data_IF_266754270874
#
_entry.id   IF_266754270874
#
_cell.length_a   1.000
_cell.length_b   1.000
_cell.length_c   1.000
_cell.angle_alpha   90.00
_cell.angle_beta   90.00
_cell.angle_gamma   90.00
#
_symmetry.space_group_name_H-M   'P 1'
#
loop_
_entity.id
_entity.type
_entity.pdbx_description
1 polymer ?
#
# COMPACT_ATOMS: atom_id res chain seq x y z
N UNK A 1 -6.10 10.52 -6.78
CA UNK A 1 -7.00 10.52 -5.77
C UNK A 1 -6.74 8.76 -5.05
N UNK A 2 -6.26 8.90 -4.12
CA UNK A 2 -5.57 7.69 -3.61
C UNK A 2 -6.72 7.03 -3.05
N UNK A 3 -7.50 5.72 -2.91
CA UNK A 3 -8.79 5.52 -2.23
C UNK A 3 -8.06 5.18 -0.84
N UNK A 4 -8.83 5.84 0.41
CA UNK A 4 -7.77 5.55 1.63
C UNK A 4 -8.96 4.67 2.45
N UNK A 5 -7.95 3.00 2.19
CA UNK A 5 -8.87 2.28 2.99
C UNK A 5 -9.06 2.75 4.47
N UNK A 6 -10.74 2.05 4.33
CA UNK A 6 -11.18 2.01 6.12
C UNK A 6 -10.74 1.20 6.22
N UNK A 7 -10.39 1.04 7.90
CA UNK A 7 -9.46 0.10 8.07
C UNK A 7 -9.58 0.33 9.68
N UNK A 8 -9.38 -1.20 10.34
CA UNK A 8 -10.37 -1.34 11.58
C UNK A 8 -9.15 -1.63 12.69
N UNK A 9 -8.61 -0.53 13.91
CA UNK A 9 -7.31 -1.14 14.45
C UNK A 9 -7.68 -2.72 15.11
N UNK A 10 -6.61 -3.63 14.78
CA UNK A 10 -6.75 -4.85 15.13
C UNK A 10 -6.77 -4.93 16.60
N UNK A 11 -6.25 -3.90 17.26
CA UNK A 11 -6.06 -4.25 19.43
C UNK A 11 -7.16 -3.83 19.58
N UNK A 12 -8.11 -2.93 19.13
CA UNK A 12 -9.39 -2.11 20.02
C UNK A 12 -10.61 -2.38 18.79
N UNK A 13 -10.69 -2.73 17.71
CA UNK A 13 -11.66 -2.30 16.65
C UNK A 13 -12.37 -1.09 16.19
N UNK A 14 -11.24 0.07 16.75
CA UNK A 14 -11.68 1.49 16.52
C UNK A 14 -11.37 1.59 15.33
N UNK A 15 -12.39 2.66 14.25
CA UNK A 15 -11.51 3.27 12.87
C UNK A 15 -10.09 4.09 13.40
N UNK A 16 -9.21 3.27 12.05
CA UNK A 16 -7.49 4.24 12.25
C UNK A 16 -8.01 5.14 11.28
N UNK A 17 -7.13 6.21 11.53
CA UNK A 17 -7.07 7.41 10.60
C UNK A 17 -5.09 7.22 10.17
N UNK A 18 -5.58 7.69 8.63
CA UNK A 18 -4.24 7.81 7.82
C UNK A 18 -3.92 9.00 8.65
N UNK A 19 -2.28 9.21 9.17
CA UNK A 19 -1.80 10.46 9.62
C UNK A 19 -0.40 10.78 8.48
N UNK A 20 -0.21 10.16 7.39
CA UNK A 20 0.88 10.26 6.37
C UNK A 20 1.75 9.18 5.88
N UNK A 21 2.48 9.84 4.77
CA UNK A 21 3.93 8.98 4.45
C UNK A 21 4.64 9.59 4.87
N UNK A 22 5.99 8.43 5.37
CA UNK A 22 7.22 8.78 5.72
C UNK A 22 8.03 7.45 5.19
N UNK A 23 9.37 8.06 5.46
CA UNK A 23 10.17 6.42 5.26
C UNK A 23 10.87 6.10 6.42
N UNK A 24 10.28 5.05 6.16
CA UNK A 24 10.84 3.94 7.56
C UNK A 24 12.45 3.23 7.30
N UNK A 25 12.97 3.88 8.20
CA UNK A 25 14.94 3.03 8.02
C UNK A 25 14.76 2.48 9.52
N UNK A 26 15.36 2.11 9.78
CA UNK A 26 16.53 1.31 10.19
C UNK A 26 17.54 2.52 10.89
N UNK A 27 17.85 2.73 11.76
CA UNK A 27 18.95 4.25 12.16
C UNK A 27 20.33 2.69 11.80
N UNK A 28 21.34 3.00 10.98
CA UNK A 28 22.59 1.91 11.16
C UNK A 28 23.22 2.64 12.29
N UNK A 29 23.76 1.70 12.89
CA UNK A 29 24.48 1.61 14.51
C UNK A 29 25.55 2.52 14.45
N UNK A 30 26.04 3.15 13.68
CA UNK A 30 27.22 4.05 12.71
C UNK A 30 27.78 5.32 13.03
N UNK A 31 28.76 5.48 13.53
CA UNK A 31 29.29 6.79 13.75
C UNK A 31 29.37 7.63 12.39
N UNK A 32 28.91 7.28 11.03
CA UNK A 32 29.09 8.00 10.21
C UNK A 32 28.19 8.53 9.41
N UNK A 33 28.56 10.01 9.00
CA UNK A 33 27.23 11.26 8.84
C UNK A 33 26.25 11.03 7.62
N UNK A 34 25.19 11.73 8.06
CA UNK A 34 24.12 11.98 7.53
C UNK A 34 24.19 12.12 5.74
N UNK A 35 25.09 11.71 4.94
CA UNK A 35 25.18 11.09 3.95
C UNK A 35 25.25 9.60 3.08
N UNK A 36 25.47 8.76 3.94
CA UNK A 36 24.89 7.51 3.84
C UNK A 36 23.86 7.23 4.43
N UNK A 37 22.97 7.98 5.19
CA UNK A 37 21.68 7.77 5.83
C UNK A 37 20.63 8.34 4.26
N UNK A 38 20.95 8.62 3.38
CA UNK A 38 20.52 9.47 2.26
C UNK A 38 20.74 8.45 1.05
N UNK A 39 21.19 7.86 1.05
CA UNK A 39 21.76 6.71 0.01
C UNK A 39 21.63 5.43 0.75
N UNK A 40 20.94 4.74 1.74
CA UNK A 40 20.64 3.48 2.30
C UNK A 40 18.95 3.40 1.56
N UNK A 41 18.36 3.82 0.83
CA UNK A 41 17.05 4.21 0.33
C UNK A 41 15.89 3.60 1.48
N UNK A 42 15.71 4.30 2.12
CA UNK A 42 14.32 3.95 2.96
C UNK A 42 12.89 3.66 2.18
N UNK A 43 12.34 2.65 2.41
CA UNK A 43 11.34 1.59 2.37
C UNK A 43 9.51 2.84 2.96
N UNK A 44 9.53 3.55 2.18
CA UNK A 44 8.06 4.45 2.16
C UNK A 44 6.98 3.89 2.64
N UNK A 45 6.52 4.07 3.67
CA UNK A 45 5.46 3.53 4.57
C UNK A 45 3.95 4.46 4.60
N UNK A 46 2.89 3.92 4.20
CA UNK A 46 1.32 4.74 4.77
C UNK A 46 1.43 4.19 6.20
N UNK A 47 1.39 5.23 7.70
CA UNK A 47 0.94 5.50 8.55
C UNK A 47 0.01 5.61 8.74
N UNK A 48 -0.79 4.82 9.91
CA UNK A 48 -2.07 4.72 10.25
C UNK A 48 -2.17 4.83 11.98
N UNK A 49 -3.13 5.34 12.49
CA UNK A 49 -3.06 5.76 14.09
C UNK A 49 -4.66 5.38 14.12
N UNK A 50 -4.64 4.58 15.59
CA UNK A 50 -5.87 4.19 16.64
C UNK A 50 -6.08 5.52 17.24
N UNK A 51 -7.21 6.20 17.17
CA UNK A 51 -7.20 7.50 18.34
C UNK A 51 -7.65 6.89 19.92
N UNK A 52 -7.96 6.04 19.58
CA UNK A 52 -8.61 4.81 20.85
C UNK A 52 -7.56 4.39 21.97
N UNK A 53 -6.53 3.81 21.48
CA UNK A 53 -5.66 3.29 21.88
C UNK A 53 -4.08 2.94 21.93
N UNK A 54 -3.97 4.35 20.80
CA UNK A 54 -2.62 4.57 20.35
C UNK A 54 -1.85 3.81 19.53
N UNK A 55 -2.31 2.34 18.88
CA UNK A 55 -1.80 1.41 18.23
C UNK A 55 -1.46 2.68 16.76
N UNK A 56 -0.48 2.16 16.02
CA UNK A 56 0.29 2.28 14.81
C UNK A 56 0.14 1.67 13.98
N UNK A 57 -0.37 1.44 12.97
CA UNK A 57 -0.17 0.06 11.55
C UNK A 57 0.75 0.30 10.44
N UNK A 58 1.60 0.14 10.07
CA UNK A 58 2.61 0.52 8.65
C UNK A 58 1.87 -0.19 8.19
N UNK A 59 1.60 0.64 6.67
CA UNK A 59 1.53 -0.36 5.18
C UNK A 59 2.47 0.29 4.12
N UNK A 60 2.84 -0.50 3.51
CA UNK A 60 3.44 -0.51 1.87
C UNK A 60 2.32 0.02 1.36
N UNK A 61 2.81 1.57 0.66
CA UNK A 61 1.90 2.10 -0.40
C UNK A 61 1.30 1.55 -1.38
N UNK A 62 0.20 1.38 -1.48
CA UNK A 62 -0.02 1.01 -2.98
C UNK A 62 0.52 1.79 -3.88
N UNK A 63 1.15 0.81 -5.04
CA UNK A 63 1.87 0.96 -5.71
C UNK A 63 0.95 1.51 -6.87
N UNK A 64 1.30 2.70 -7.60
CA UNK A 64 0.22 3.67 -8.45
C UNK A 64 0.01 2.38 -9.30
N UNK A 65 -1.15 1.58 -9.72
CA UNK A 65 -1.71 0.98 -10.13
C UNK A 65 -1.13 1.81 -11.38
N UNK A 66 -0.58 1.31 -12.77
CA UNK A 66 0.04 1.61 -13.69
C UNK A 66 -0.83 3.02 -14.53
N UNK A 67 -1.93 2.87 -14.41
CA UNK A 67 -2.99 3.95 -15.25
C UNK A 67 -3.19 2.89 -16.11
N UNK A 68 -2.94 1.53 -16.24
CA UNK A 68 -3.22 0.57 -17.09
C UNK A 68 -4.95 0.58 -16.76
N UNK A 69 -5.84 0.82 -18.27
CA UNK A 69 -6.93 0.57 -18.15
C UNK A 69 -7.81 -0.93 -17.84
N UNK A 70 -8.71 -0.80 -16.80
CA UNK A 70 -8.95 -1.81 -16.29
C UNK A 70 -10.29 -2.57 -17.38
N UNK A 71 -10.46 -4.14 -16.89
CA UNK A 71 -11.69 -4.36 -17.95
C UNK A 71 -12.44 -5.36 -16.40
N UNK A 72 -13.60 -5.61 -16.61
CA UNK A 72 -14.27 -6.80 -15.92
C UNK A 72 -14.46 -7.88 -16.59
N UNK A 73 -13.97 -8.93 -16.70
CA UNK A 73 -14.79 -10.32 -17.17
C UNK A 73 -16.07 -10.55 -17.59
N UNK A 74 -16.85 -10.86 -18.29
CA UNK A 74 -17.87 -10.84 -18.56
C UNK A 74 -18.71 -12.10 -18.17
N UNK A 75 -17.33 -12.89 -17.92
CA UNK A 75 -18.00 -14.33 -17.14
C UNK A 75 -17.97 -14.72 -15.77
N UNK A 76 -16.84 -14.33 -15.50
CA UNK A 76 -17.08 -14.05 -13.69
C UNK A 76 -16.32 -13.35 -12.87
N UNK A 77 -16.59 -11.69 -13.28
CA UNK A 77 -16.60 -10.40 -13.06
C UNK A 77 -15.74 -10.00 -12.32
N UNK A 78 -14.70 -10.86 -12.61
CA UNK A 78 -12.74 -10.04 -12.22
C UNK A 78 -12.57 -8.77 -12.71
N UNK A 79 -12.11 -7.95 -12.04
CA UNK A 79 -11.41 -6.77 -12.39
C UNK A 79 -9.86 -7.40 -12.73
N UNK A 80 -9.35 -7.15 -14.11
CA UNK A 80 -8.08 -7.10 -14.84
C UNK A 80 -7.61 -6.03 -15.73
N UNK A 81 -6.37 -6.12 -15.85
CA UNK A 81 -5.81 -5.20 -16.77
C UNK A 81 -6.20 -5.42 -18.49
N UNK A 82 -5.86 -4.99 -18.83
CA UNK A 82 -7.32 -4.39 -20.20
C UNK A 82 -6.28 -5.38 -21.23
N UNK A 83 -4.65 -5.30 -21.00
CA UNK A 83 -4.00 -5.80 -21.64
C UNK A 83 -4.25 -7.52 -22.20
N UNK A 84 -4.77 -7.99 -20.87
CA UNK A 84 -4.88 -9.49 -20.44
C UNK A 84 -5.99 -9.99 -22.37
N UNK A 85 -5.20 -10.63 -22.87
CA UNK A 85 -5.86 -11.50 -24.04
C UNK A 85 -6.73 -12.60 -23.56
N UNK A 86 -6.87 -13.01 -22.09
CA UNK A 86 -7.50 -14.19 -21.52
C UNK A 86 -7.18 -14.13 -19.82
N UNK A 87 -8.39 -14.18 -19.43
CA UNK A 87 -8.91 -14.05 -17.98
C UNK A 87 -8.09 -14.88 -16.65
N UNK A 88 -7.39 -14.45 -16.13
CA UNK A 88 -6.38 -15.30 -15.08
C UNK A 88 -7.50 -15.96 -14.46
N UNK A 89 -8.66 -16.15 -14.04
CA UNK A 89 -9.68 -16.86 -13.13
C UNK A 89 -10.25 -17.67 -13.87
N UNK A 90 -10.90 -17.12 -14.72
CA UNK A 90 -11.61 -18.60 -15.90
C UNK A 90 -11.42 -19.15 -16.89
N UNK A 91 -10.09 -18.33 -17.36
CA UNK A 91 -10.18 -18.58 -19.17
C UNK A 91 -10.12 -17.81 -20.29
N UNK A 92 -11.18 -17.04 -19.76
CA UNK A 92 -12.33 -17.14 -21.01
C UNK A 92 -11.13 -15.73 -22.44
N UNK A 93 -11.46 -15.71 -22.97
CA UNK A 93 -10.51 -15.10 -24.15
C UNK A 93 -11.46 -13.71 -24.50
N UNK A 94 -10.81 -12.83 -24.35
CA UNK A 94 -11.64 -11.68 -24.60
C UNK A 94 -11.05 -10.85 -26.06
#
# INVERSE_FOLDING_TARGET
MTDKRQLSCLRCGAGIRFIGRDKFQRRPDLFLSDLTFALAGGMEVDIYSCPTCGKLELFQPEAPSDGLAQKQCPVCGAVIDFDYGRCPRCRHEF
#
